data_IF_502565357830
#
_entry.id   IF_502565357830
#
_cell.length_a   1.000
_cell.length_b   1.000
_cell.length_c   1.000
_cell.angle_alpha   90.00
_cell.angle_beta   90.00
_cell.angle_gamma   90.00
#
_symmetry.space_group_name_H-M   'P 1'
#
loop_
_entity.id
_entity.type
_entity.pdbx_description
1 polymer ?
#
# COMPACT_ATOMS: atom_id res chain seq x y z
N UNK A 1 -49.54 -63.07 -44.89
CA UNK A 1 -49.31 -60.98 -44.71
C UNK A 1 -48.62 -60.91 -43.43
N UNK A 2 -47.45 -60.81 -43.06
CA UNK A 2 -47.03 -60.26 -41.65
C UNK A 2 -45.78 -59.32 -41.63
N UNK A 3 -46.62 -57.84 -41.68
CA UNK A 3 -45.37 -56.99 -41.86
C UNK A 3 -44.70 -56.48 -41.02
N UNK A 4 -43.20 -56.64 -41.01
CA UNK A 4 -42.26 -56.25 -40.14
C UNK A 4 -42.13 -54.86 -40.01
N UNK A 5 -42.76 -53.72 -39.64
CA UNK A 5 -41.66 -52.64 -39.60
C UNK A 5 -41.18 -52.15 -38.88
N UNK A 6 -39.81 -52.47 -39.32
CA UNK A 6 -38.29 -51.08 -38.91
C UNK A 6 -38.31 -50.13 -38.53
N UNK A 7 -38.79 -49.99 -37.34
CA UNK A 7 -38.02 -48.68 -36.15
C UNK A 7 -36.93 -48.01 -36.87
N UNK A 8 -37.05 -47.01 -36.99
CA UNK A 8 -35.33 -46.06 -37.67
C UNK A 8 -35.56 -45.61 -35.91
N UNK A 9 -33.74 -46.21 -35.25
CA UNK A 9 -34.21 -45.33 -34.39
C UNK A 9 -32.98 -44.31 -34.51
N UNK A 10 -33.36 -43.10 -34.97
CA UNK A 10 -32.21 -42.05 -35.10
C UNK A 10 -31.31 -41.28 -33.36
N UNK A 11 -30.07 -42.05 -33.38
CA UNK A 11 -29.19 -41.08 -32.50
C UNK A 11 -29.23 -40.02 -32.88
N UNK A 12 -30.04 -38.74 -32.11
CA UNK A 12 -29.33 -37.61 -31.53
C UNK A 12 -28.21 -37.44 -31.18
N UNK A 13 -26.73 -37.18 -31.73
CA UNK A 13 -25.58 -37.07 -31.20
C UNK A 13 -25.75 -35.79 -31.01
N UNK A 14 -26.17 -35.67 -29.23
CA UNK A 14 -25.48 -34.16 -28.44
C UNK A 14 -24.51 -33.86 -28.51
N UNK A 15 -23.91 -32.81 -29.55
CA UNK A 15 -22.44 -32.88 -29.21
C UNK A 15 -22.54 -31.54 -28.29
N UNK A 16 -22.19 -31.58 -26.44
CA UNK A 16 -21.31 -31.19 -25.58
C UNK A 16 -20.40 -30.40 -26.08
N UNK A 17 -20.60 -28.90 -26.62
CA UNK A 17 -18.97 -28.30 -26.84
C UNK A 17 -18.42 -27.90 -25.39
N UNK A 18 -17.29 -28.83 -24.68
CA UNK A 18 -16.72 -28.15 -23.79
C UNK A 18 -16.14 -26.93 -23.78
N UNK A 19 -16.11 -25.80 -22.95
CA UNK A 19 -15.75 -24.58 -22.75
C UNK A 19 -13.96 -24.71 -22.91
N UNK A 20 -13.21 -23.88 -24.12
CA UNK A 20 -11.99 -24.13 -23.98
C UNK A 20 -11.64 -23.29 -22.95
N UNK A 21 -10.99 -23.51 -22.16
CA UNK A 21 -10.60 -23.36 -20.80
C UNK A 21 -9.28 -22.53 -21.27
N UNK A 22 -9.53 -21.41 -21.55
CA UNK A 22 -8.49 -20.64 -22.07
C UNK A 22 -6.89 -20.84 -20.86
N UNK A 23 -5.63 -20.64 -21.36
CA UNK A 23 -4.30 -21.21 -20.63
C UNK A 23 -4.16 -19.70 -19.66
N UNK A 24 -4.07 -19.64 -18.66
CA UNK A 24 -3.68 -18.29 -18.04
C UNK A 24 -2.68 -17.97 -18.71
N UNK A 25 -3.09 -16.60 -19.27
CA UNK A 25 -1.77 -15.90 -20.02
C UNK A 25 -1.06 -15.47 -18.77
N UNK A 26 0.09 -15.43 -18.57
CA UNK A 26 1.08 -15.04 -17.56
C UNK A 26 1.04 -13.23 -17.63
N UNK A 27 0.27 -12.57 -16.28
CA UNK A 27 0.07 -11.54 -16.25
C UNK A 27 2.00 -10.68 -15.97
N UNK A 28 1.51 -9.45 -16.79
CA UNK A 28 2.97 -8.44 -17.69
C UNK A 28 4.02 -8.96 -15.95
N UNK A 29 4.98 -8.93 -16.02
CA UNK A 29 5.85 -8.82 -14.67
C UNK A 29 5.71 -6.95 -14.63
N UNK A 30 5.38 -7.03 -13.20
CA UNK A 30 5.59 -5.36 -12.79
C UNK A 30 6.77 -4.45 -13.21
N UNK A 31 6.65 -3.70 -13.67
CA UNK A 31 7.20 -3.12 -14.03
C UNK A 31 8.22 -2.47 -12.97
N UNK A 32 9.34 -3.08 -12.52
CA UNK A 32 9.85 -2.84 -10.87
C UNK A 32 11.35 -1.25 -11.36
N UNK A 33 10.91 -1.03 -11.81
CA UNK A 33 12.73 -0.15 -12.61
C UNK A 33 13.90 -0.65 -12.95
N UNK A 34 14.83 -0.45 -13.30
CA UNK A 34 16.46 -0.41 -13.20
C UNK A 34 17.05 -0.14 -11.75
N UNK A 35 17.69 -0.85 -11.46
CA UNK A 35 18.46 -0.87 -10.05
C UNK A 35 19.76 -0.62 -10.68
N UNK A 36 20.10 0.00 -11.64
CA UNK A 36 21.61 -0.04 -12.43
C UNK A 36 22.83 -1.36 -12.57
N UNK A 37 23.91 -0.80 -11.71
CA UNK A 37 24.80 -1.46 -11.18
C UNK A 37 24.40 -2.90 -10.51
N UNK A 38 23.40 -2.11 -9.47
CA UNK A 38 23.14 -3.25 -8.35
C UNK A 38 22.26 -4.23 -8.79
N UNK A 39 22.26 -5.41 -8.14
CA UNK A 39 20.82 -6.44 -8.32
C UNK A 39 19.42 -6.03 -7.93
N UNK A 40 18.43 -6.98 -8.03
CA UNK A 40 17.00 -6.81 -7.73
C UNK A 40 17.26 -6.73 -5.85
N UNK A 41 16.95 -5.77 -5.11
CA UNK A 41 16.65 -6.10 -3.66
C UNK A 41 16.06 -7.04 -3.59
N UNK A 42 16.81 -7.59 -2.39
CA UNK A 42 16.24 -8.82 -1.43
C UNK A 42 16.69 -9.09 -0.36
N UNK A 43 15.97 -9.21 1.01
CA UNK A 43 16.37 -9.58 1.97
C UNK A 43 16.38 -11.07 2.41
N UNK A 44 17.36 -11.23 3.59
CA UNK A 44 16.52 -12.20 4.03
C UNK A 44 16.53 -12.39 5.62
N UNK A 45 15.74 -13.68 6.33
CA UNK A 45 15.47 -13.82 7.68
C UNK A 45 16.18 -15.03 8.26
N UNK A 46 17.32 -14.83 9.71
CA UNK A 46 17.36 -16.15 9.90
C UNK A 46 18.29 -16.07 11.30
N UNK A 47 18.65 -16.91 11.78
CA UNK A 47 19.87 -16.81 13.24
C UNK A 47 20.92 -17.04 12.59
N UNK A 48 22.11 -16.42 13.22
CA UNK A 48 23.12 -16.78 13.24
C UNK A 48 24.34 -15.78 12.21
N UNK A 49 23.24 -14.64 11.88
CA UNK A 49 24.11 -13.85 11.22
C UNK A 49 25.63 -13.15 11.63
N UNK A 50 26.01 -12.60 11.75
CA UNK A 50 27.49 -11.98 11.85
C UNK A 50 27.64 -12.31 13.81
N UNK A 51 27.26 -14.00 13.63
CA UNK A 51 27.56 -14.74 14.89
C UNK A 51 26.23 -13.99 16.03
N UNK A 52 25.31 -13.63 15.34
CA UNK A 52 23.91 -13.13 16.67
C UNK A 52 23.59 -14.31 16.94
N UNK A 53 22.95 -14.50 17.81
CA UNK A 53 21.91 -15.49 18.32
C UNK A 53 20.61 -15.08 17.76
N UNK A 54 20.10 -14.21 18.15
CA UNK A 54 18.72 -13.25 17.58
C UNK A 54 18.38 -13.81 16.15
N UNK A 55 17.41 -13.96 16.03
CA UNK A 55 16.86 -13.81 14.11
C UNK A 55 17.49 -12.32 13.78
N UNK A 56 17.76 -11.83 12.47
CA UNK A 56 18.06 -11.05 12.37
C UNK A 56 17.62 -10.83 10.70
N UNK A 57 17.75 -9.93 9.86
CA UNK A 57 18.01 -9.27 8.52
C UNK A 57 19.11 -9.13 7.89
N UNK A 58 19.37 -9.42 6.80
CA UNK A 58 20.00 -9.11 6.10
C UNK A 58 19.92 -8.89 4.23
N UNK A 59 20.83 -8.11 3.99
CA UNK A 59 20.60 -8.42 2.29
C UNK A 59 21.35 -9.52 1.85
N UNK A 60 20.19 -10.31 0.70
CA UNK A 60 21.42 -11.31 0.23
C UNK A 60 22.62 -11.28 -0.51
N UNK A 61 22.35 -10.39 -1.73
CA UNK A 61 23.95 -9.69 -2.40
C UNK A 61 24.55 -8.81 -1.63
N UNK A 62 25.29 -9.78 -0.85
CA UNK A 62 26.18 -8.46 -0.20
C UNK A 62 27.76 -7.84 -1.42
N UNK A 63 27.59 -7.90 -2.15
CA UNK A 63 28.16 -7.26 -3.36
C UNK A 63 27.48 -5.68 -3.65
N UNK A 64 26.14 -5.83 -4.02
CA UNK A 64 25.45 -4.95 -4.51
C UNK A 64 25.36 -4.00 -2.96
N UNK A 65 25.22 -4.67 -2.18
CA UNK A 65 24.46 -4.23 -0.89
C UNK A 65 25.18 -4.71 0.59
N UNK A 66 26.67 -3.93 0.66
CA UNK A 66 26.95 -4.83 1.95
C UNK A 66 27.19 -3.88 2.78
N UNK A 67 25.65 -3.97 3.63
CA UNK A 67 25.95 -4.16 4.99
C UNK A 67 25.87 -5.62 5.78
N UNK A 68 25.95 -5.88 7.08
CA UNK A 68 25.89 -6.50 8.34
C UNK A 68 24.38 -6.77 8.80
N UNK A 69 23.75 -8.05 9.28
CA UNK A 69 22.47 -7.91 10.19
C UNK A 69 22.58 -6.85 10.83
N UNK A 70 20.58 -6.68 10.88
CA UNK A 70 20.56 -6.08 12.40
C UNK A 70 19.15 -7.24 12.56
N UNK A 71 18.29 -6.64 13.36
CA UNK A 71 17.56 -7.01 14.13
C UNK A 71 15.81 -6.31 13.62
N UNK A 72 16.10 -4.80 13.15
CA UNK A 72 15.52 -4.23 12.83
C UNK A 72 15.31 -4.02 11.38
N UNK A 73 14.30 -4.24 10.50
CA UNK A 73 14.30 -4.22 9.24
C UNK A 73 14.47 -2.72 8.52
N UNK A 74 14.64 -1.91 9.46
CA UNK A 74 14.17 -0.80 8.59
C UNK A 74 15.67 -0.02 8.85
N UNK A 75 16.85 -0.47 9.39
CA UNK A 75 18.04 0.00 9.40
C UNK A 75 18.01 -0.77 7.98
N UNK A 76 18.24 -2.43 7.22
CA UNK A 76 18.36 -2.56 6.12
C UNK A 76 17.96 -2.35 5.15
N UNK A 77 16.77 -1.84 5.20
CA UNK A 77 15.81 -1.54 3.75
C UNK A 77 16.06 0.30 3.58
N UNK A 78 16.23 0.62 4.57
CA UNK A 78 17.07 2.12 4.47
C UNK A 78 18.39 2.19 3.96
N UNK A 79 19.27 1.31 4.55
CA UNK A 79 20.76 1.18 4.01
C UNK A 79 20.60 0.79 2.14
N UNK A 80 19.58 -0.28 2.07
CA UNK A 80 19.28 -0.52 0.41
C UNK A 80 18.97 0.52 -0.63
N UNK A 81 17.61 1.20 0.06
CA UNK A 81 17.34 2.16 -0.59
C UNK A 81 18.69 3.38 -1.03
N UNK A 82 19.00 3.60 0.09
CA UNK A 82 20.09 4.26 0.11
C UNK A 82 20.94 4.06 -0.83
N UNK A 83 21.86 2.98 -1.13
CA UNK A 83 22.55 2.18 -1.99
C UNK A 83 21.93 2.46 -3.48
N UNK A 84 20.64 2.57 -3.62
CA UNK A 84 20.14 2.22 -4.99
C UNK A 84 20.40 3.68 -5.45
N UNK A 85 19.84 4.72 -4.29
CA UNK A 85 20.16 6.51 -4.91
C UNK A 85 21.34 6.97 -4.79
N UNK A 86 22.82 5.91 -4.06
CA UNK A 86 23.79 6.71 -4.21
C UNK A 86 25.10 6.38 -4.86
N UNK A 87 24.89 4.85 -4.97
CA UNK A 87 25.94 4.06 -5.52
C UNK A 87 25.45 3.71 -6.67
N UNK A 88 24.50 2.66 -6.68
CA UNK A 88 23.64 2.18 -8.07
C UNK A 88 23.33 2.35 -9.10
N UNK A 89 23.69 3.93 -9.43
CA UNK A 89 23.00 4.33 -10.17
C UNK A 89 21.45 4.01 -11.10
N UNK A 90 20.82 3.97 -9.41
CA UNK A 90 18.98 3.29 -10.17
C UNK A 90 18.19 4.15 -10.75
N UNK A 91 17.36 3.90 -11.51
CA UNK A 91 16.25 4.96 -11.91
C UNK A 91 15.02 5.06 -10.93
N UNK A 92 14.28 5.91 -11.26
CA UNK A 92 13.01 6.49 -10.50
C UNK A 92 12.45 5.77 -10.47
N UNK A 93 12.15 4.58 -10.64
CA UNK A 93 10.77 3.82 -10.65
C UNK A 93 11.68 2.64 -10.12
N UNK A 94 13.22 1.97 -10.08
CA UNK A 94 13.89 1.24 -8.48
C UNK A 94 13.80 1.86 -7.46
N UNK A 95 13.93 3.04 -7.51
CA UNK A 95 14.10 3.89 -6.07
C UNK A 95 12.46 3.98 -5.72
N UNK A 96 11.38 4.41 -6.42
CA UNK A 96 9.99 4.39 -5.68
C UNK A 96 9.41 2.89 -5.49
N UNK A 97 9.90 1.93 -6.35
CA UNK A 97 9.62 0.23 -6.13
C UNK A 97 10.84 0.27 -4.30
N UNK A 98 11.75 0.58 -4.42
CA UNK A 98 12.62 0.38 -3.11
C UNK A 98 11.69 1.00 -1.85
N UNK A 99 11.19 2.69 -2.12
CA UNK A 99 10.14 3.31 -0.88
C UNK A 99 8.99 2.16 -0.96
N UNK A 100 8.65 1.73 -1.47
CA UNK A 100 7.04 0.93 -1.64
C UNK A 100 7.71 -0.46 -0.93
N UNK A 101 8.93 -0.98 -1.50
CA UNK A 101 9.01 -2.50 -0.44
C UNK A 101 9.51 -2.08 1.21
N UNK A 102 10.10 -0.67 1.29
CA UNK A 102 10.22 -0.43 3.03
C UNK A 102 8.91 -0.07 3.30
N UNK A 103 7.69 0.38 2.37
CA UNK A 103 6.39 0.45 3.28
C UNK A 103 5.89 -0.57 3.77
N UNK A 104 5.98 -1.40 2.37
CA UNK A 104 5.33 -2.92 2.54
C UNK A 104 6.03 -3.55 3.90
N UNK A 105 7.22 -3.71 4.02
CA UNK A 105 8.27 -4.09 5.42
C UNK A 105 7.54 -3.86 7.13
N UNK A 106 7.53 -2.34 6.54
CA UNK A 106 6.59 -2.06 7.84
C UNK A 106 5.34 -1.96 8.30
N UNK A 107 4.47 -2.77 7.51
CA UNK A 107 3.25 -3.07 8.02
C UNK A 107 3.24 -4.81 8.31
N UNK A 108 4.59 -5.49 8.49
CA UNK A 108 4.81 -6.70 8.76
C UNK A 108 4.90 -6.76 10.17
N UNK A 109 4.75 -7.50 11.07
CA UNK A 109 4.87 -8.16 12.45
C UNK A 109 6.52 -7.66 12.96
N UNK A 110 6.64 -6.72 14.27
CA UNK A 110 8.07 -6.08 13.68
C UNK A 110 9.26 -7.48 14.69
N UNK A 111 9.87 -7.44 13.55
CA UNK A 111 11.30 -8.29 14.22
C UNK A 111 11.15 -10.08 13.97
N UNK A 112 9.66 -10.13 13.00
CA UNK A 112 9.44 -11.53 12.14
C UNK A 112 10.09 -11.20 10.86
N UNK A 113 9.88 -12.46 10.01
CA UNK A 113 10.42 -12.73 8.93
C UNK A 113 9.00 -12.67 7.80
N UNK A 114 8.17 -11.91 8.18
CA UNK A 114 6.73 -11.86 7.41
C UNK A 114 7.42 -10.10 7.20
N UNK A 115 8.49 -9.35 7.93
CA UNK A 115 8.73 -8.68 7.35
C UNK A 115 9.35 -8.09 6.04
N UNK A 116 10.14 -9.14 6.16
CA UNK A 116 11.96 -9.45 4.68
C UNK A 116 10.42 -10.21 3.74
N UNK A 117 9.28 -11.00 3.92
CA UNK A 117 8.55 -11.49 3.22
C UNK A 117 7.72 -10.63 2.05
N UNK A 118 7.45 -9.51 3.13
CA UNK A 118 6.57 -8.18 2.57
C UNK A 118 7.56 -7.13 1.70
N UNK A 119 8.78 -7.06 2.05
CA UNK A 119 9.78 -6.11 1.29
C UNK A 119 10.08 -7.19 0.07
N UNK A 120 10.05 -8.21 -0.05
CA UNK A 120 10.63 -9.49 -1.57
C UNK A 120 9.50 -9.19 -2.28
N UNK A 121 8.35 -9.16 -1.66
CA UNK A 121 7.33 -9.64 -2.04
C UNK A 121 6.81 -8.55 -3.51
N UNK A 122 7.51 -7.18 -3.31
CA UNK A 122 7.16 -6.19 -3.92
C UNK A 122 8.17 -6.12 -5.10
N UNK A 123 9.71 -6.92 -5.24
CA UNK A 123 10.25 -7.55 -5.86
C UNK A 123 9.75 -8.21 -7.04
N UNK A 124 8.59 -9.02 -6.65
CA UNK A 124 7.99 -10.12 -7.47
C UNK A 124 8.56 -11.56 -6.71
N UNK A 125 9.70 -11.28 -5.49
CA UNK A 125 10.71 -12.67 -4.50
C UNK A 125 9.81 -13.16 -4.00
N UNK A 126 9.10 -14.21 -3.98
CA UNK A 126 8.47 -15.03 -2.69
C UNK A 126 9.40 -15.57 -2.08
N UNK A 127 9.66 -15.34 -1.05
CA UNK A 127 10.04 -16.01 0.34
C UNK A 127 8.79 -16.40 1.77
N UNK A 128 9.45 -17.11 3.01
CA UNK A 128 8.53 -17.78 3.24
C UNK A 128 8.85 -17.65 4.59
N UNK A 129 9.46 -16.72 5.34
CA UNK A 129 10.50 -16.57 6.42
C UNK A 129 9.08 -16.24 7.74
N UNK A 130 7.83 -16.36 7.27
CA UNK A 130 7.16 -16.03 8.24
C UNK A 130 6.93 -17.13 8.49
N UNK A 131 7.64 -18.53 8.11
CA UNK A 131 7.39 -19.54 8.86
C UNK A 131 9.03 -19.89 10.18
N UNK A 132 9.70 -18.80 9.61
CA UNK A 132 10.81 -18.79 10.66
C UNK A 132 10.38 -18.29 11.57
N UNK A 133 10.41 -19.39 13.04
CA UNK A 133 10.12 -18.40 14.51
C UNK A 133 11.26 -17.62 15.24
N UNK A 134 11.07 -16.23 15.31
CA UNK A 134 12.08 -15.06 15.85
C UNK A 134 12.60 -15.70 16.93
N UNK A 135 13.65 -15.25 16.57
CA UNK A 135 14.42 -15.78 18.13
C UNK A 135 15.30 -14.31 18.65
N UNK A 136 14.84 -14.31 19.78
CA UNK A 136 15.32 -13.03 20.57
C UNK A 136 16.98 -13.37 21.05
N UNK A 137 17.34 -12.14 21.68
CA UNK A 137 18.68 -11.65 22.14
C UNK A 137 19.73 -12.72 22.84
N UNK A 138 18.44 -13.34 23.77
CA UNK A 138 18.95 -14.66 24.77
C UNK A 138 19.34 -15.98 23.84
N UNK A 139 18.42 -16.25 22.66
CA UNK A 139 18.38 -17.41 21.61
C UNK A 139 17.06 -17.79 22.14
N UNK A 140 15.82 -17.18 22.63
CA UNK A 140 15.00 -17.73 22.80
C UNK A 140 13.79 -17.52 21.76
N UNK A 141 13.28 -18.49 21.85
CA UNK A 141 11.96 -18.30 20.64
C UNK A 141 11.05 -17.19 21.11
N UNK A 142 10.26 -16.46 19.92
CA UNK A 142 9.57 -15.26 20.75
C UNK A 142 8.32 -16.16 20.41
N UNK A 143 7.81 -15.81 21.28
CA UNK A 143 6.23 -16.90 21.31
C UNK A 143 5.08 -15.72 20.68
N UNK A 144 4.71 -16.45 19.20
CA UNK A 144 4.23 -15.78 18.43
C UNK A 144 4.57 -15.36 17.11
N UNK A 145 5.54 -15.53 17.29
CA UNK A 145 6.22 -15.05 15.70
C UNK A 145 6.05 -15.79 14.97
N UNK A 146 5.58 -17.47 14.59
CA UNK A 146 5.43 -18.24 13.46
C UNK A 146 4.13 -18.42 13.18
N UNK A 147 3.97 -16.62 12.28
CA UNK A 147 2.37 -16.54 11.69
C UNK A 147 2.46 -17.28 10.61
N UNK A 148 1.14 -18.04 10.49
CA UNK A 148 1.16 -18.95 9.61
C UNK A 148 0.76 -18.64 8.05
N UNK A 149 1.13 -19.23 7.13
CA UNK A 149 0.90 -18.96 5.97
C UNK A 149 0.13 -17.99 5.55
N UNK A 150 0.54 -16.48 5.17
CA UNK A 150 -0.67 -16.10 4.07
C UNK A 150 -0.76 -16.53 2.78
N UNK A 151 -2.18 -17.23 3.02
CA UNK A 151 -2.76 -17.41 1.60
C UNK A 151 -2.95 -16.11 0.91
N UNK A 152 -2.75 -15.48 0.16
CA UNK A 152 -3.23 -14.29 -0.62
C UNK A 152 -4.23 -15.12 -1.54
N UNK A 153 -5.26 -15.12 -0.99
CA UNK A 153 -6.73 -15.07 -2.14
C UNK A 153 -6.56 -13.96 -2.68
N UNK A 154 -6.23 -14.05 -4.20
CA UNK A 154 -6.25 -12.55 -5.12
C UNK A 154 -7.71 -12.01 -5.02
N UNK A 155 -8.38 -10.73 -4.44
CA UNK A 155 -9.10 -10.43 -4.96
C UNK A 155 -9.08 -10.04 -5.95
N UNK A 156 -9.72 -10.56 -6.94
CA UNK A 156 -9.79 -10.39 -8.13
C UNK A 156 -11.00 -9.31 -8.43
N UNK A 157 -10.51 -7.97 -8.69
CA UNK A 157 -11.37 -7.10 -8.75
C UNK A 157 -12.15 -6.98 -10.19
N UNK A 158 -13.09 -7.27 -10.53
CA UNK A 158 -14.08 -7.58 -11.44
C UNK A 158 -14.23 -5.72 -11.74
N UNK A 159 -12.99 -5.83 -13.01
CA UNK A 159 -13.50 -4.71 -13.96
C UNK A 159 -14.16 -4.47 -15.25
N UNK A 160 -15.43 -4.43 -14.70
CA UNK A 160 -16.41 -4.32 -16.75
C UNK A 160 -15.38 -3.45 -17.31
N UNK A 161 -15.12 -4.77 -18.51
CA UNK A 161 -14.45 -4.10 -19.86
C UNK A 161 -15.41 -3.09 -20.64
N UNK A 162 -15.47 -1.68 -20.61
CA UNK A 162 -15.99 -1.00 -21.66
C UNK A 162 -14.67 -0.88 -22.98
N UNK A 163 -14.51 -1.08 -23.90
CA UNK A 163 -13.66 -1.54 -25.20
C UNK A 163 -13.10 0.10 -25.44
N UNK A 164 -12.26 0.24 -25.98
CA UNK A 164 -12.25 2.24 -26.76
C UNK A 164 -13.06 2.08 -28.03
N UNK A 165 -13.80 2.96 -28.42
CA UNK A 165 -13.66 3.88 -29.78
C UNK A 165 -12.83 4.82 -29.75
N UNK A 166 -12.25 4.39 -30.71
CA UNK A 166 -11.16 4.95 -31.40
C UNK A 166 -11.43 6.34 -32.61
N UNK A 167 -10.64 7.17 -32.69
CA UNK A 167 -10.42 8.28 -33.19
C UNK A 167 -11.61 9.30 -33.27
N UNK A 168 -11.54 10.55 -33.41
CA UNK A 168 -10.77 11.55 -34.20
C UNK A 168 -10.08 12.62 -33.65
N UNK A 169 -9.21 13.46 -34.47
CA UNK A 169 -8.41 15.31 -33.89
C UNK A 169 -9.65 15.95 -34.60
N UNK A 170 -9.93 17.39 -33.85
CA UNK A 170 -9.94 17.80 -34.74
C UNK A 170 -10.38 19.49 -33.98
N UNK A 171 -9.01 20.30 -34.28
CA UNK A 171 -8.95 21.61 -33.58
C UNK A 171 -9.85 22.51 -34.85
N UNK A 172 -10.62 23.94 -33.53
CA UNK A 172 -10.87 25.03 -34.32
C UNK A 172 -11.50 25.74 -33.04
N UNK A 173 -11.06 27.20 -32.72
CA UNK A 173 -11.12 28.46 -32.31
C UNK A 173 -11.94 28.80 -33.40
N UNK A 174 -12.75 29.99 -33.17
CA UNK A 174 -12.50 31.25 -32.88
C UNK A 174 -13.00 31.63 -31.85
N UNK A 175 -11.84 32.75 -31.17
CA UNK A 175 -12.62 33.96 -31.00
C UNK A 175 -13.92 34.73 -30.07
N UNK A 176 -13.80 35.15 -28.53
CA UNK A 176 -14.25 36.54 -28.08
C UNK A 176 -15.75 36.71 -28.33
N UNK A 177 -16.39 37.05 -27.44
CA UNK A 177 -16.82 38.38 -26.50
C UNK A 177 -16.38 38.15 -24.76
N UNK A 178 -16.36 40.27 -24.57
CA UNK A 178 -16.31 40.11 -23.12
C UNK A 178 -18.10 41.27 -23.00
N UNK A 179 -18.21 40.79 -21.43
CA UNK A 179 -18.90 42.32 -20.99
C UNK A 179 -19.36 42.02 -19.64
N UNK A 180 -18.92 42.63 -18.97
CA UNK A 180 -19.37 43.49 -17.18
C UNK A 180 -20.70 42.87 -16.41
N UNK A 181 -19.94 42.07 -15.60
CA UNK A 181 -20.77 42.86 -13.76
C UNK A 181 -22.49 43.61 -14.03
N UNK A 182 -22.79 42.71 -13.43
CA UNK A 182 -23.49 43.48 -12.07
C UNK A 182 -23.60 42.81 -10.69
N UNK A 183 -23.19 43.38 -9.82
CA UNK A 183 -23.78 43.17 -8.00
C UNK A 183 -24.63 44.54 -7.75
N UNK A 184 -25.27 44.74 -7.00
CA UNK A 184 -25.05 44.11 -5.41
C UNK A 184 -26.59 43.40 -4.92
N UNK A 185 -26.40 43.25 -3.50
CA UNK A 185 -27.07 43.83 -1.95
C UNK A 185 -28.73 43.38 -2.39
N UNK A 186 -28.90 43.02 -0.97
CA UNK A 186 -29.29 42.29 -0.25
C UNK A 186 -30.43 42.35 1.05
N UNK A 187 -30.76 40.90 1.41
CA UNK A 187 -30.93 41.43 3.17
C UNK A 187 -31.93 40.33 3.13
N UNK A 188 -31.99 39.47 4.93
CA UNK A 188 -31.05 39.76 5.99
C UNK A 188 -32.15 38.50 6.54
N UNK A 189 -30.47 38.20 7.48
CA UNK A 189 -31.02 37.37 8.92
C UNK A 189 -31.93 36.27 9.42
N UNK A 190 -31.44 35.37 9.48
CA UNK A 190 -32.12 34.85 11.41
C UNK A 190 -30.60 33.73 11.78
N UNK A 191 -30.26 34.68 12.74
CA UNK A 191 -29.21 34.13 13.36
C UNK A 191 -30.34 33.30 14.61
N UNK A 192 -29.22 32.31 15.17
CA UNK A 192 -29.34 31.45 16.30
C UNK A 192 -29.15 30.38 16.51
N UNK A 193 -28.00 29.66 16.83
CA UNK A 193 -27.28 28.92 17.90
C UNK A 193 -28.20 27.53 18.56
N UNK A 194 -27.98 26.50 18.55
CA UNK A 194 -26.47 26.22 19.63
C UNK A 194 -27.16 24.78 19.39
N UNK A 195 -25.45 23.96 20.12
CA UNK A 195 -25.36 23.98 20.99
C UNK A 195 -23.90 22.84 20.73
N UNK A 196 -22.66 23.04 20.82
CA UNK A 196 -21.67 22.12 21.76
C UNK A 196 -21.45 20.68 20.52
N UNK A 197 -20.86 20.51 19.78
CA UNK A 197 -19.86 19.92 19.23
C UNK A 197 -18.53 20.46 19.34
N UNK A 198 -18.12 21.71 19.95
CA UNK A 198 -16.67 21.72 20.34
C UNK A 198 -16.48 20.50 21.53
N UNK A 199 -16.35 19.07 20.87
CA UNK A 199 -15.32 18.70 21.68
C UNK A 199 -13.92 18.78 22.07
N UNK A 200 -14.02 18.62 23.39
CA UNK A 200 -13.00 19.86 23.92
C UNK A 200 -11.78 19.61 23.09
N UNK A 201 -11.10 20.91 23.42
CA UNK A 201 -9.57 20.98 23.11
C UNK A 201 -8.83 20.49 24.25
N UNK A 202 -9.51 19.33 25.04
CA UNK A 202 -8.66 18.25 25.58
C UNK A 202 -7.92 17.59 24.70
N UNK A 203 -6.08 18.82 24.37
CA UNK A 203 -5.34 17.91 24.07
C UNK A 203 -5.29 17.18 22.90
N UNK A 204 -5.99 17.38 21.52
CA UNK A 204 -5.68 16.61 19.76
C UNK A 204 -3.98 17.31 20.32
N UNK A 205 -2.97 16.73 20.10
CA UNK A 205 -1.71 16.50 19.78
C UNK A 205 -1.15 16.39 18.38
N UNK A 206 -2.46 15.84 17.85
CA UNK A 206 -1.71 16.31 16.19
C UNK A 206 -2.32 17.52 15.69
N UNK A 207 -0.93 17.79 15.56
CA UNK A 207 -0.82 19.38 14.91
C UNK A 207 -0.67 19.66 13.18
N UNK A 208 -0.55 18.69 12.55
CA UNK A 208 -0.72 18.60 11.11
C UNK A 208 -2.68 18.54 10.95
N UNK A 209 -2.44 20.36 10.26
CA UNK A 209 -3.81 20.21 9.60
C UNK A 209 -4.08 20.27 8.05
N UNK A 210 -2.97 20.18 7.27
CA UNK A 210 -3.17 19.63 6.19
C UNK A 210 -4.63 18.71 5.73
N UNK A 211 -5.35 19.14 5.19
CA UNK A 211 -6.46 18.01 4.58
C UNK A 211 -7.17 17.98 3.40
N UNK A 212 -6.24 17.60 2.58
CA UNK A 212 -6.78 17.37 1.07
C UNK A 212 -7.87 16.47 1.20
N UNK A 213 -8.78 17.27 -0.31
CA UNK A 213 -10.27 16.47 -0.67
C UNK A 213 -10.92 16.72 0.89
N UNK A 214 -10.36 17.38 1.75
CA UNK A 214 -11.30 17.53 3.23
C UNK A 214 -11.31 16.80 4.05
N UNK A 215 -10.19 15.74 3.78
CA UNK A 215 -9.56 14.65 4.57
C UNK A 215 -9.14 14.91 5.22
N UNK A 216 -9.09 15.08 6.62
CA UNK A 216 -7.88 15.57 7.61
C UNK A 216 -7.61 14.28 9.07
N UNK A 217 -6.57 14.34 9.57
CA UNK A 217 -5.88 13.65 10.08
C UNK A 217 -6.55 13.21 11.26
N UNK A 218 -7.46 12.02 11.83
CA UNK A 218 -8.00 11.83 13.05
C UNK A 218 -7.15 12.18 14.21
N UNK A 219 -8.03 12.98 15.67
CA UNK A 219 -7.59 13.39 16.34
C UNK A 219 -6.74 12.09 17.24
N UNK A 220 -5.23 12.66 17.98
CA UNK A 220 -4.88 12.21 18.91
C UNK A 220 -4.98 12.23 20.06
N UNK A 221 -5.49 11.92 20.85
CA UNK A 221 -5.82 12.19 22.33
C UNK A 221 -5.36 11.79 23.38
N UNK A 222 -4.64 12.42 24.42
CA UNK A 222 -4.18 11.37 25.67
C UNK A 222 -5.54 10.76 25.95
N UNK A 223 -5.29 9.53 26.47
CA UNK A 223 -6.13 8.53 27.38
C UNK A 223 -5.86 7.02 27.50
N UNK A 224 -6.19 6.03 28.43
CA UNK A 224 -6.11 5.10 28.65
C UNK A 224 -4.51 4.90 29.40
N UNK A 225 -3.88 4.29 29.00
CA UNK A 225 -2.59 3.55 29.34
C UNK A 225 -1.18 5.07 28.25
N UNK A 226 -2.28 5.54 27.66
CA UNK A 226 -1.34 6.32 26.72
C UNK A 226 -1.82 7.40 25.24
N UNK A 227 -2.04 7.48 24.32
CA UNK A 227 -2.51 8.44 23.49
C UNK A 227 -3.59 7.40 22.93
N UNK A 228 -4.81 8.20 22.51
CA UNK A 228 -6.01 7.21 21.52
C UNK A 228 -5.83 7.28 20.15
N UNK A 229 -5.91 6.98 18.78
CA UNK A 229 -6.33 7.23 17.78
C UNK A 229 -8.21 6.41 17.24
N UNK A 230 -8.99 7.36 16.82
CA UNK A 230 -10.18 6.29 16.88
C UNK A 230 -10.30 4.99 17.49
N UNK A 231 -9.92 5.79 18.58
CA UNK A 231 -11.09 4.00 19.28
C UNK A 231 -9.64 3.14 19.87
N UNK A 232 -8.25 3.28 18.92
CA UNK A 232 -6.54 2.47 19.05
C UNK A 232 -6.19 2.98 20.08
N UNK A 233 -5.34 2.30 21.27
CA UNK A 233 -4.60 2.50 22.06
C UNK A 233 -3.09 2.57 21.89
N UNK A 234 -2.27 3.69 21.95
CA UNK A 234 -1.10 3.41 21.53
C UNK A 234 -0.20 4.03 23.04
N UNK A 235 0.88 3.31 23.22
CA UNK A 235 1.58 3.92 24.26
C UNK A 235 2.73 5.19 23.96
N UNK A 236 3.09 4.78 22.86
CA UNK A 236 4.02 6.35 22.32
C UNK A 236 3.38 7.12 21.74
N UNK A 237 3.54 8.10 21.60
CA UNK A 237 2.99 9.50 20.95
C UNK A 237 3.39 9.40 19.64
N UNK A 238 4.72 9.33 19.27
CA UNK A 238 5.00 9.12 17.81
C UNK A 238 3.98 8.23 16.94
N UNK A 239 4.08 6.79 17.49
CA UNK A 239 3.28 6.11 17.20
C UNK A 239 1.79 6.22 16.77
N UNK A 240 1.39 6.92 17.90
CA UNK A 240 0.18 7.49 17.81
C UNK A 240 -0.33 8.59 17.08
N UNK A 241 0.51 9.43 16.53
CA UNK A 241 1.06 10.47 15.54
C UNK A 241 1.10 10.24 14.09
N UNK A 242 1.51 8.69 14.32
CA UNK A 242 2.20 8.28 12.71
C UNK A 242 0.97 7.33 12.52
N UNK A 243 -0.33 6.54 13.33
CA UNK A 243 -1.41 6.08 13.09
C UNK A 243 -2.42 6.88 12.20
N UNK A 244 -2.38 8.08 12.92
CA UNK A 244 -3.09 9.28 12.23
C UNK A 244 -2.76 9.75 11.14
N UNK A 245 -1.72 10.01 10.45
CA UNK A 245 -0.97 10.18 9.58
C UNK A 245 -1.45 9.00 8.45
N UNK A 246 -1.61 8.12 8.70
CA UNK A 246 -1.86 7.03 7.85
C UNK A 246 -2.82 6.76 7.56
N UNK A 247 -4.25 6.71 8.35
CA UNK A 247 -5.23 7.03 8.37
C UNK A 247 -6.49 8.17 7.88
N UNK A 248 -5.70 9.07 8.01
CA UNK A 248 -5.44 10.47 6.93
C UNK A 248 -5.35 9.74 5.47
N UNK A 249 -4.35 9.47 4.68
CA UNK A 249 -4.19 8.53 3.78
C UNK A 249 -4.76 7.77 3.06
N UNK A 250 -5.45 6.91 4.03
CA UNK A 250 -6.56 5.77 3.52
C UNK A 250 -7.22 6.72 3.36
N UNK A 251 -7.97 7.45 3.66
CA UNK A 251 -9.12 7.73 3.81
C UNK A 251 -9.21 9.10 2.57
N UNK A 252 -7.83 9.80 2.23
CA UNK A 252 -7.71 10.62 1.15
C UNK A 252 -7.60 9.52 -0.03
N UNK A 253 -7.03 8.39 -0.40
CA UNK A 253 -6.33 7.84 -1.43
C UNK A 253 -7.93 6.75 -1.73
N UNK A 254 -8.71 6.46 -0.50
CA UNK A 254 -10.26 6.18 -0.95
C UNK A 254 -10.76 7.35 -1.63
N UNK A 255 -10.81 8.23 -1.01
CA UNK A 255 -11.35 10.26 -1.95
C UNK A 255 -10.77 9.84 -3.34
N UNK A 256 -9.34 9.67 -3.56
CA UNK A 256 -9.09 9.79 -4.77
C UNK A 256 -9.69 8.96 -5.87
N UNK A 257 -9.40 7.55 -5.16
CA UNK A 257 -10.22 6.37 -5.85
C UNK A 257 -11.57 6.88 -6.14
N UNK A 258 -12.33 7.15 -5.38
CA UNK A 258 -13.53 7.81 -5.72
C UNK A 258 -13.74 8.71 -6.80
N UNK A 259 -12.86 9.34 -8.11
CA UNK A 259 -13.16 10.75 -8.03
C UNK A 259 -12.53 11.59 -8.00
N UNK A 260 -12.48 12.55 -6.48
CA UNK A 260 -12.29 13.55 -5.85
C UNK A 260 -11.52 14.54 -6.55
N UNK A 261 -10.64 14.03 -7.97
CA UNK A 261 -10.22 15.50 -8.83
C UNK A 261 -8.67 15.51 -8.13
N UNK A 262 -8.11 14.24 -7.71
CA UNK A 262 -6.69 14.23 -7.12
C UNK A 262 -6.12 13.16 -7.24
N UNK A 263 -5.10 13.27 -7.85
CA UNK A 263 -4.46 11.80 -7.56
C UNK A 263 -3.84 10.97 -5.92
N UNK A 264 -4.23 10.09 -6.21
CA UNK A 264 -3.02 9.40 -4.78
C UNK A 264 -1.62 9.51 -4.33
N UNK A 265 -1.31 10.04 -5.36
CA UNK A 265 0.31 10.82 -5.20
C UNK A 265 -0.02 12.33 -5.04
N UNK A 266 -0.81 12.74 -4.22
CA UNK A 266 -1.36 14.01 -3.85
C UNK A 266 -1.08 13.76 -2.40
N UNK A 267 -2.19 12.49 -2.03
CA UNK A 267 -1.95 12.03 -0.67
C UNK A 267 -1.05 11.61 0.00
N UNK A 268 -0.13 10.67 -0.94
CA UNK A 268 1.24 10.76 -0.37
C UNK A 268 2.17 11.57 -0.04
N UNK A 269 2.03 12.48 -0.67
CA UNK A 269 2.65 14.10 -0.38
C UNK A 269 2.23 14.47 0.90
N UNK A 270 1.00 14.16 0.96
CA UNK A 270 0.46 14.81 2.27
C UNK A 270 1.01 13.99 3.40
N UNK A 271 0.90 12.44 2.77
CA UNK A 271 0.96 11.47 4.34
C UNK A 271 2.32 12.09 4.76
N UNK A 272 3.45 12.47 3.70
CA UNK A 272 5.16 12.50 3.71
C UNK A 272 4.89 13.70 4.99
N UNK A 273 3.87 15.08 4.49
CA UNK A 273 4.38 16.10 5.21
C UNK A 273 3.77 16.30 6.67
N UNK A 274 2.57 14.98 6.73
CA UNK A 274 1.98 14.91 8.18
C UNK A 274 2.91 13.69 9.03
N UNK A 275 3.65 12.87 8.35
CA UNK A 275 4.96 12.16 9.31
C UNK A 275 6.21 13.57 9.67
N UNK A 276 6.43 13.95 9.05
CA UNK A 276 7.33 15.08 9.07
C UNK A 276 7.29 16.18 9.72
N UNK A 277 5.77 16.07 10.57
CA UNK A 277 5.34 17.30 11.20
C UNK A 277 5.17 16.11 12.62
N UNK A 278 5.64 15.32 12.72
CA UNK A 278 5.77 14.25 14.27
C UNK A 278 7.12 14.36 15.17
N UNK A 279 7.07 14.91 16.01
CA UNK A 279 8.11 15.36 17.19
C UNK A 279 9.08 14.28 17.48
N UNK A 280 10.23 14.24 17.10
CA UNK A 280 11.26 13.76 17.63
C UNK A 280 11.50 13.05 19.01
#
# INVERSE_FOLDING_TARGET
MLSYKTVFFALLSSSLALPIRRAPEAAPAANIGNFGKCSIPQIEFATGFDGRKETSFQPVDKTSYNHGSAQAIGIITQFICDTLTNSCGADATAKTTCANAQAAANTGAPKTGVQADLFNAVFGIQTNFAAVAAVDDQGNIIAGSTGGSVSVAATAAATTSVAPAAATSAAAAPTAAATTSVAPAAATSAAASSSTGAASSSANVQAFTGALGGISAPAVTPGGKGFIVDGSEFIQEAGALGRSCDEQHNGCANAANAGAGFAVSDCDAQNNACHAAIPA
#
